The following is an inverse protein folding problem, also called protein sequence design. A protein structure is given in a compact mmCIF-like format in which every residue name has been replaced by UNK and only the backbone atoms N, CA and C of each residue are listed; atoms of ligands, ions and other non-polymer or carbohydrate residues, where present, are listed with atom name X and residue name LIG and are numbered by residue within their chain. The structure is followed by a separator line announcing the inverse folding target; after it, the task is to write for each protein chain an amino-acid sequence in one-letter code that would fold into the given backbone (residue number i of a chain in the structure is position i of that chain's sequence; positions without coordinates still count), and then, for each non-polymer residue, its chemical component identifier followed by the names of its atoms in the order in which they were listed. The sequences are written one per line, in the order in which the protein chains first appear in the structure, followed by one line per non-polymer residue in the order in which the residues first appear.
data_IF_563628248003
#
_entry.id   IF_563628248003
#
_cell.length_a   1.000
_cell.length_b   1.000
_cell.length_c   1.000
_cell.angle_alpha   90.00
_cell.angle_beta   90.00
_cell.angle_gamma   90.00
#
_symmetry.space_group_name_H-M   'P 1'
#
loop_
_entity.id
_entity.type
_entity.pdbx_description
1 polymer ?
#
# COMPACT_ATOMS: atom_id res chain seq x y z
N UNK A 1 -30.01 -5.88 10.67
CA UNK A 1 -28.81 -5.77 11.21
C UNK A 1 -28.64 -6.95 11.27
N UNK A 2 -27.14 -7.10 9.82
CA UNK A 2 -26.27 -8.20 10.33
C UNK A 2 -25.58 -7.74 11.31
N UNK A 3 -24.84 -9.09 12.04
CA UNK A 3 -23.99 -9.29 13.00
C UNK A 3 -23.09 -9.42 12.27
N UNK A 4 -22.15 -8.17 12.06
CA UNK A 4 -20.46 -7.42 11.48
C UNK A 4 -20.04 -8.31 12.95
N UNK A 5 -19.60 -9.37 13.35
CA UNK A 5 -18.86 -10.19 13.66
C UNK A 5 -17.66 -9.33 14.28
N UNK A 6 -17.56 -8.57 15.53
CA UNK A 6 -16.18 -7.52 15.70
C UNK A 6 -15.27 -8.61 15.82
N UNK A 7 -14.60 -9.02 14.90
CA UNK A 7 -13.24 -9.86 14.97
C UNK A 7 -12.05 -9.08 15.40
N UNK A 8 -11.72 -9.64 16.77
CA UNK A 8 -10.40 -8.99 17.19
C UNK A 8 -9.53 -8.38 15.85
N UNK A 9 -9.06 -7.22 16.39
CA UNK A 9 -8.28 -6.63 15.28
C UNK A 9 -6.79 -7.85 15.75
N UNK A 10 -6.03 -8.05 14.63
CA UNK A 10 -5.08 -8.96 15.01
C UNK A 10 -4.31 -8.84 14.19
N UNK A 11 -2.81 -8.88 14.83
CA UNK A 11 -1.78 -8.21 14.78
C UNK A 11 -1.15 -9.36 12.81
N UNK A 12 -0.48 -8.18 11.90
CA UNK A 12 -0.56 -8.49 10.60
C UNK A 12 0.96 -7.78 10.43
N UNK A 13 1.35 -8.89 9.43
CA UNK A 13 2.28 -8.02 8.74
C UNK A 13 1.90 -8.22 6.82
N UNK A 14 1.76 -7.16 6.41
CA UNK A 14 2.02 -6.61 5.35
C UNK A 14 3.22 -6.49 4.03
N UNK A 15 3.30 -7.14 3.05
CA UNK A 15 4.79 -7.52 2.08
C UNK A 15 4.07 -7.14 0.67
N UNK A 16 5.16 -6.59 0.42
CA UNK A 16 5.24 -5.49 -1.44
C UNK A 16 6.37 -6.18 -1.88
N UNK A 17 6.13 -6.47 -2.98
CA UNK A 17 7.21 -6.45 -3.72
C UNK A 17 7.51 -5.98 -4.66
N UNK A 18 8.73 -5.39 -5.41
CA UNK A 18 9.53 -4.81 -6.49
C UNK A 18 8.60 -4.80 -7.54
N UNK A 19 7.86 -5.74 -8.07
CA UNK A 19 6.46 -6.20 -9.05
C UNK A 19 5.69 -5.59 -8.94
N UNK A 20 5.18 -4.63 -7.60
CA UNK A 20 3.25 -4.27 -7.15
C UNK A 20 2.70 -5.44 -6.89
N UNK A 21 3.32 -6.72 -6.13
CA UNK A 21 2.67 -7.94 -5.69
C UNK A 21 2.57 -7.83 -4.27
N UNK A 22 1.14 -8.06 -3.88
CA UNK A 22 1.00 -7.82 -1.87
C UNK A 22 0.80 -9.18 -1.32
N UNK A 23 0.80 -8.93 -0.22
CA UNK A 23 0.15 -9.87 0.76
C UNK A 23 0.60 -9.77 2.01
N UNK A 24 -0.19 -10.27 2.91
CA UNK A 24 -0.59 -10.06 3.98
C UNK A 24 -0.38 -11.55 5.39
N UNK A 25 -0.07 -11.46 6.24
CA UNK A 25 0.46 -12.49 6.98
C UNK A 25 0.20 -12.24 8.61
N UNK A 26 -0.40 -13.58 8.92
CA UNK A 26 -0.54 -13.02 10.65
C UNK A 26 0.24 -13.07 11.25
N UNK A 27 0.59 -11.97 12.29
CA UNK A 27 1.60 -12.47 13.56
C UNK A 27 2.73 -10.76 12.53
N UNK A 28 3.69 -10.30 13.47
CA UNK A 28 4.81 -9.92 13.35
C UNK A 28 6.06 -9.93 12.42
N UNK A 29 6.40 -11.59 12.85
CA UNK A 29 7.37 -12.31 13.06
C UNK A 29 7.55 -12.57 11.71
N UNK A 30 6.97 -12.29 10.41
CA UNK A 30 6.99 -12.77 8.85
C UNK A 30 8.16 -11.55 8.46
N UNK A 31 9.18 -11.91 8.20
CA UNK A 31 10.30 -11.52 7.89
C UNK A 31 10.38 -11.67 5.60
N UNK A 32 9.78 -10.44 5.17
CA UNK A 32 9.49 -10.38 3.59
C UNK A 32 11.21 -10.53 2.83
N UNK A 33 12.19 -10.62 3.22
CA UNK A 33 13.53 -10.81 2.74
C UNK A 33 13.46 -11.94 2.40
N UNK A 34 12.81 -13.22 3.29
CA UNK A 34 12.97 -14.72 3.10
C UNK A 34 12.10 -15.38 2.41
N UNK A 35 10.94 -14.61 2.06
CA UNK A 35 9.78 -15.00 1.15
C UNK A 35 9.83 -15.78 -0.26
N UNK A 36 9.31 -16.25 -0.61
CA UNK A 36 8.90 -16.47 -2.46
C UNK A 36 8.75 -15.51 -3.10
N UNK A 37 9.41 -14.90 -4.31
CA UNK A 37 8.79 -14.08 -5.23
C UNK A 37 8.27 -15.02 -6.20
N UNK A 38 7.99 -14.14 -7.26
CA UNK A 38 7.67 -14.61 -8.56
C UNK A 38 9.31 -14.67 -9.44
N UNK A 39 9.40 -14.95 -10.34
CA UNK A 39 10.70 -15.04 -11.46
C UNK A 39 10.67 -13.59 -12.03
N UNK A 40 12.19 -13.01 -11.39
CA UNK A 40 12.48 -11.67 -11.69
C UNK A 40 11.73 -10.46 -10.66
N UNK A 41 11.30 -10.84 -9.39
CA UNK A 41 10.73 -10.17 -8.41
C UNK A 41 11.02 -10.30 -7.25
N UNK A 42 11.14 -9.43 -5.92
CA UNK A 42 11.51 -9.64 -4.89
C UNK A 42 11.50 -8.70 -3.81
N UNK A 43 11.24 -8.78 -2.44
CA UNK A 43 11.30 -8.17 -1.84
C UNK A 43 11.34 -6.65 -2.04
N UNK A 44 10.25 -5.11 -1.53
CA UNK A 44 10.30 -4.20 -1.74
C UNK A 44 10.17 -3.10 -0.11
N UNK A 45 9.16 -3.65 0.37
CA UNK A 45 8.81 -3.32 1.30
C UNK A 45 7.76 -4.04 2.36
N UNK A 46 7.83 -3.54 3.87
CA UNK A 46 7.08 -4.25 5.32
C UNK A 46 6.20 -3.58 5.70
N UNK A 47 5.17 -3.83 6.22
CA UNK A 47 4.33 -2.70 7.20
C UNK A 47 4.21 -3.76 8.41
N UNK A 48 4.83 -3.71 9.77
CA UNK A 48 3.74 -3.94 10.61
C UNK A 48 2.11 -3.47 11.16
N UNK A 49 1.15 -4.01 11.26
CA UNK A 49 -0.07 -3.08 11.37
C UNK A 49 -1.14 -4.29 12.12
N UNK A 50 -2.00 -3.63 11.83
CA UNK A 50 -3.56 -4.54 12.15
C UNK A 50 -4.25 -4.84 11.27
N UNK A 51 -5.03 -5.87 11.24
CA UNK A 51 -6.08 -6.59 10.04
C UNK A 51 -7.08 -5.29 9.98
N UNK A 52 -7.37 -4.44 10.88
CA UNK A 52 -8.27 -3.63 10.78
C UNK A 52 -8.07 -2.07 9.91
N UNK A 53 -6.34 -2.16 9.85
CA UNK A 53 -5.83 -1.25 9.09
C UNK A 53 -5.94 -0.82 7.73
N UNK A 54 -6.09 0.43 7.50
CA UNK A 54 -6.31 1.02 5.60
C UNK A 54 -5.06 0.82 5.70
N UNK A 55 -4.46 -0.13 4.26
CA UNK A 55 -3.18 0.31 4.29
C UNK A 55 -3.37 1.51 2.96
N UNK A 56 -2.42 2.22 2.99
CA UNK A 56 -2.23 3.16 2.11
C UNK A 56 -1.38 3.06 0.49
N UNK A 57 -1.60 3.15 -0.95
CA UNK A 57 -0.62 2.99 -1.39
C UNK A 57 -0.09 4.05 -2.02
N UNK A 58 1.34 4.13 -2.76
CA UNK A 58 1.74 5.65 -3.43
C UNK A 58 2.02 4.84 -4.74
N UNK A 59 1.66 5.55 -5.91
CA UNK A 59 2.34 4.81 -7.33
C UNK A 59 3.33 6.03 -8.12
N UNK A 60 4.11 5.58 -8.78
CA UNK A 60 4.68 7.07 -9.35
C UNK A 60 4.38 8.14 -9.57
N UNK A 61 3.16 8.12 -10.55
CA UNK A 61 2.66 9.09 -10.88
C UNK A 61 1.76 9.94 -9.92
N UNK A 62 2.39 9.83 -8.83
CA UNK A 62 1.39 10.61 -7.59
C UNK A 62 0.09 10.62 -7.12
N UNK A 63 -0.39 9.52 -6.96
CA UNK A 63 -1.33 8.97 -7.08
C UNK A 63 -1.31 8.02 -5.45
N UNK A 64 -2.74 8.42 -4.08
CA UNK A 64 -2.62 7.03 -3.64
C UNK A 64 -4.28 6.26 -3.68
N UNK A 65 -3.67 4.96 -3.16
CA UNK A 65 -4.71 3.66 -2.74
C UNK A 65 -4.82 3.90 -1.79
N UNK A 66 -5.90 3.20 -1.09
CA UNK A 66 -6.36 2.32 -0.18
C UNK A 66 -6.82 1.01 0.33
N UNK A 67 -6.80 0.00 0.73
CA UNK A 67 -7.23 -1.68 0.78
C UNK A 67 -7.03 -1.43 2.76
N UNK A 68 -7.88 -2.24 2.61
CA UNK A 68 -8.04 -3.41 3.99
C UNK A 68 -7.20 -3.85 4.14
N UNK A 69 -5.98 -4.20 5.46
CA UNK A 69 -5.10 -5.32 5.20
C UNK A 69 -5.91 -6.69 5.70
N UNK A 70 -6.96 -6.76 6.41
CA UNK A 70 -7.49 -7.99 6.51
C UNK A 70 -8.42 -8.27 4.67
N UNK A 71 -8.03 -7.41 3.84
CA UNK A 71 -8.85 -7.92 2.49
C UNK A 71 -7.32 -8.94 1.51
N UNK A 72 -5.94 -8.47 2.11
CA UNK A 72 -5.54 -9.08 1.24
C UNK A 72 -4.94 -10.37 1.05
N UNK A 73 -4.38 -10.71 0.53
CA UNK A 73 -4.08 -12.15 -0.06
C UNK A 73 -3.23 -12.77 1.09
N UNK A 74 -3.10 -14.04 1.43
CA UNK A 74 -2.08 -14.60 2.60
C UNK A 74 -0.67 -14.47 1.47
N UNK A 75 0.15 -14.36 3.27
CA UNK A 75 1.77 -14.18 2.73
C UNK A 75 1.84 -15.77 2.96
N UNK A 76 1.25 -17.18 2.48
CA UNK A 76 1.51 -18.79 2.65
C UNK A 76 1.98 -18.83 0.86
N UNK A 77 1.54 -17.82 0.06
CA UNK A 77 1.42 -17.88 -1.67
C UNK A 77 2.85 -16.57 -2.13
N UNK A 78 2.63 -16.82 -3.12
CA UNK A 78 3.31 -14.96 -3.96
C UNK A 78 2.52 -13.66 -3.64
N UNK A 79 1.07 -14.33 -3.13
CA UNK A 79 0.71 -12.65 -2.87
C UNK A 79 -0.43 -12.74 -4.93
N UNK A 80 -0.84 -11.43 -4.78
CA UNK A 80 -1.26 -11.01 -5.80
C UNK A 80 -0.88 -9.71 -6.27
N UNK A 81 -1.16 -9.25 -7.73
CA UNK A 81 -0.92 -7.85 -8.24
C UNK A 81 -1.67 -7.17 -7.50
N UNK A 82 -1.32 -6.06 -7.23
CA UNK A 82 -1.96 -4.57 -6.52
C UNK A 82 -3.40 -4.36 -8.00
N UNK A 83 -2.32 -4.59 -9.06
CA UNK A 83 -3.36 -4.28 -10.40
C UNK A 83 -4.73 -4.69 -10.32
N UNK A 84 -4.81 -6.19 -9.47
CA UNK A 84 -6.10 -6.62 -9.45
C UNK A 84 -7.34 -6.21 -8.73
N UNK A 85 -6.86 -5.45 -8.04
CA UNK A 85 -7.81 -4.47 -6.69
C UNK A 85 -7.70 -3.05 -7.55
N UNK A 86 -7.16 -2.57 -7.76
CA UNK A 86 -6.55 -1.34 -7.99
C UNK A 86 -6.40 -0.89 -9.26
N UNK A 87 -6.89 0.37 -9.79
CA UNK A 87 -6.94 0.97 -11.20
C UNK A 87 -5.81 1.93 -11.25
N UNK A 88 -4.34 1.48 -11.42
CA UNK A 88 -3.85 2.31 -11.99
C UNK A 88 -3.63 3.28 -12.76
N UNK A 89 -2.74 4.32 -12.74
CA UNK A 89 -2.14 4.91 -14.43
C UNK A 89 -1.46 4.20 -14.88
N UNK A 90 -1.89 4.54 -16.57
CA UNK A 90 -0.91 3.82 -17.45
C UNK A 90 0.81 3.37 -17.44
N UNK A 91 1.56 2.65 -17.15
CA UNK A 91 2.95 2.99 -16.94
C UNK A 91 3.30 3.13 -15.67
N UNK A 92 2.50 3.65 -14.67
CA UNK A 92 2.39 3.50 -13.22
C UNK A 92 2.93 2.82 -12.87
N UNK A 93 4.29 2.63 -11.36
CA UNK A 93 4.76 1.52 -10.84
C UNK A 93 4.17 1.74 -9.36
N UNK A 94 4.05 1.17 -8.17
CA UNK A 94 3.76 1.01 -6.76
C UNK A 94 5.34 1.05 -6.47
N UNK A 95 5.36 2.66 -6.17
CA UNK A 95 6.73 3.15 -5.06
C UNK A 95 6.55 2.87 -3.78
N UNK A 96 5.58 2.60 -2.75
CA UNK A 96 5.34 2.12 -1.74
C UNK A 96 4.37 2.32 -0.81
N UNK A 97 3.94 2.18 -0.12
CA UNK A 97 3.00 1.66 1.07
C UNK A 97 2.91 2.37 2.38
N UNK A 98 2.30 2.80 3.27
CA UNK A 98 2.18 3.16 4.83
C UNK A 98 0.89 2.56 5.48
N UNK A 99 0.93 2.85 6.76
CA UNK A 99 0.11 2.63 7.66
C UNK A 99 0.29 3.76 8.50
N UNK A 100 -0.50 3.99 9.11
CA UNK A 100 -0.73 5.23 10.29
C UNK A 100 -2.15 5.46 11.01
N UNK A 101 -1.89 6.38 11.96
CA UNK A 101 -3.44 7.40 12.37
C UNK A 101 -3.65 8.36 11.12
N UNK A 102 -4.82 8.62 11.53
CA UNK A 102 -5.75 9.62 10.66
C UNK A 102 -5.15 10.88 10.40
N UNK A 103 -4.02 11.30 11.56
CA UNK A 103 -3.69 13.06 12.05
C UNK A 103 -1.90 12.89 11.70
N UNK A 104 -1.66 11.30 11.25
CA UNK A 104 0.27 11.40 11.10
C UNK A 104 0.52 11.96 9.97
N UNK A 105 1.55 12.75 10.28
CA UNK A 105 1.78 13.66 9.08
C UNK A 105 2.98 13.05 8.09
N UNK A 106 2.84 13.36 6.62
CA UNK A 106 3.65 12.53 5.93
C UNK A 106 4.02 14.10 4.45
N UNK A 107 5.14 13.73 4.60
CA UNK A 107 6.05 14.70 3.43
C UNK A 107 5.33 13.79 1.95
N UNK A 108 4.90 14.84 1.06
CA UNK A 108 4.76 14.13 -0.12
C UNK A 108 5.90 15.03 -1.36
N UNK A 109 6.46 14.70 -2.24
CA UNK A 109 7.59 15.24 -2.60
C UNK A 109 8.06 14.10 -4.12
N UNK A 110 8.37 15.40 -5.28
CA UNK A 110 8.96 14.59 -6.22
C UNK A 110 10.15 15.14 -6.92
N UNK A 111 10.94 14.18 -7.75
CA UNK A 111 12.25 14.46 -7.97
C UNK A 111 12.40 15.73 -8.85
N UNK A 112 11.11 16.16 -8.99
CA UNK A 112 11.27 17.93 -9.37
C UNK A 112 11.33 18.65 -8.63
N UNK A 113 11.65 18.68 -7.11
CA UNK A 113 12.26 19.56 -6.30
C UNK A 113 10.94 20.21 -5.35
N UNK A 114 9.75 19.93 -5.64
CA UNK A 114 8.58 20.33 -5.16
C UNK A 114 8.05 19.46 -4.26
N UNK A 115 7.56 19.60 -3.06
CA UNK A 115 6.47 18.81 -2.36
C UNK A 115 5.77 19.31 -1.08
N UNK A 116 4.63 19.38 -0.19
CA UNK A 116 3.77 19.27 0.50
C UNK A 116 3.58 18.36 1.86
N UNK A 117 3.58 18.88 2.34
CA UNK A 117 3.00 17.81 4.15
C UNK A 117 1.52 18.08 3.74
N UNK A 118 1.24 16.76 4.06
CA UNK A 118 -0.31 16.07 4.37
C UNK A 118 -0.37 15.07 5.43
N UNK A 119 -1.80 15.40 5.72
CA UNK A 119 -2.11 14.08 6.70
C UNK A 119 -2.33 12.61 5.84
N UNK A 120 -2.30 11.66 6.74
CA UNK A 120 -2.81 10.25 6.35
C UNK A 120 -4.17 10.30 5.88
N UNK A 121 -5.21 10.26 6.26
CA UNK A 121 -6.60 11.05 6.07
C UNK A 121 -6.63 11.68 4.98
N UNK A 122 -5.60 12.10 4.33
CA UNK A 122 -5.96 12.81 3.33
C UNK A 122 -5.61 11.99 1.74
N UNK A 123 -5.23 11.13 2.60
CA UNK A 123 -4.59 10.19 1.29
C UNK A 123 -5.06 8.94 1.14
N UNK A 124 -6.80 8.84 1.91
CA UNK A 124 -7.35 7.73 1.85
C UNK A 124 -8.48 7.68 0.50
N UNK A 125 -8.75 7.04 -0.24
CA UNK A 125 -9.17 6.70 -1.59
C UNK A 125 -10.14 5.81 -1.07
N UNK A 126 -11.25 5.51 -1.26
CA UNK A 126 -12.46 4.85 -1.57
C UNK A 126 -12.97 4.31 -2.68
N UNK A 127 -12.40 4.66 -3.70
CA UNK A 127 -12.53 4.26 -5.18
C UNK A 127 -11.01 3.60 -5.62
N UNK A 128 -11.36 2.49 -6.95
CA UNK A 128 -10.16 1.51 -7.50
C UNK A 128 -9.43 2.86 -7.95
N UNK A 129 -9.62 3.71 -8.65
CA UNK A 129 -8.89 4.60 -9.41
C UNK A 129 -7.70 5.30 -8.33
N UNK A 130 -7.71 5.10 -6.95
CA UNK A 130 -7.13 6.04 -6.46
C UNK A 130 -7.82 7.92 -6.15
N UNK A 131 -6.62 8.20 -5.45
CA UNK A 131 -6.78 9.97 -5.70
C UNK A 131 -5.00 10.80 -5.74
N UNK A 132 -5.28 11.69 -6.57
CA UNK A 132 -4.18 12.25 -7.92
C UNK A 132 -3.59 13.52 -5.80
N UNK A 133 -3.03 13.02 -5.67
CA UNK A 133 -2.26 13.94 -4.19
C UNK A 133 -1.28 14.67 -4.70
N UNK A 134 -0.29 13.99 -5.53
CA UNK A 134 0.90 15.30 -5.96
C UNK A 134 0.66 15.22 -7.41
N UNK A 135 0.91 16.35 -7.75
CA UNK A 135 1.06 16.60 -9.09
C UNK A 135 1.91 16.82 -9.60
N UNK A 136 2.70 15.58 -10.43
CA UNK A 136 4.27 15.63 -10.94
C UNK A 136 4.61 16.10 -12.05
N UNK A 137 5.13 17.68 -12.21
CA UNK A 137 5.54 17.87 -13.94
C UNK A 137 6.15 16.64 -15.22
N UNK A 138 6.19 17.09 -15.78
CA UNK A 138 6.08 16.20 -17.56
C UNK A 138 7.72 15.59 -17.31
N UNK A 139 7.49 13.94 -17.57
CA UNK A 139 9.36 13.76 -17.11
C UNK A 139 9.79 13.64 -16.00
N UNK A 140 9.11 14.09 -14.79
CA UNK A 140 9.04 13.42 -12.79
C UNK A 140 8.20 12.55 -12.80
N UNK A 141 8.78 12.22 -11.50
CA UNK A 141 8.30 10.83 -9.91
C UNK A 141 8.02 11.34 -9.25
N UNK A 142 7.33 10.89 -8.69
CA UNK A 142 6.53 11.16 -6.89
C UNK A 142 7.75 10.06 -6.46
#
# INVERSE_FOLDING_TARGET
MSFEEITPAENTTIVLSKKGWIRAGKGHEIDGNTLSYRAGDQFHQQLQGKSTDTVIFFDSSGKSYSLLAHTLPSARGQGEPLSSRLTFTPGAEVIGMMIGKSDDRLLMASDAGYGFVTTLENLISKNRNGKAVLKCPSGSLA
#
